data_IF_904975620199
#
_entry.id   IF_904975620199
#
_cell.length_a   1.000
_cell.length_b   1.000
_cell.length_c   1.000
_cell.angle_alpha   90.00
_cell.angle_beta   90.00
_cell.angle_gamma   90.00
#
_symmetry.space_group_name_H-M   'P 1'
#
loop_
_entity.id
_entity.type
_entity.pdbx_description
1 polymer ?
#
# COMPACT_ATOMS: atom_id res chain seq x y z
N UNK A 1 22.87 13.07 19.32
CA UNK A 1 23.19 12.92 18.39
C UNK A 1 22.82 11.53 17.93
N UNK A 2 22.84 10.81 18.73
CA UNK A 2 22.17 9.06 18.77
C UNK A 2 20.90 9.45 18.13
N UNK A 3 20.16 10.06 18.77
CA UNK A 3 18.59 10.36 18.34
C UNK A 3 18.19 10.70 16.80
N UNK A 4 19.45 11.20 16.41
CA UNK A 4 19.63 12.16 15.07
C UNK A 4 19.52 11.17 14.20
N UNK A 5 20.48 10.19 14.47
CA UNK A 5 20.37 8.86 13.51
C UNK A 5 20.14 7.86 13.19
N UNK A 6 19.20 7.54 14.48
CA UNK A 6 17.86 6.73 15.16
C UNK A 6 17.08 6.92 14.09
N UNK A 7 16.39 8.32 14.05
CA UNK A 7 14.99 8.47 13.08
C UNK A 7 15.31 8.59 11.50
N UNK A 8 16.09 8.92 11.15
CA UNK A 8 16.80 8.76 9.84
C UNK A 8 17.00 7.45 9.74
N UNK A 9 17.54 6.43 10.17
CA UNK A 9 17.69 5.32 9.67
C UNK A 9 16.41 4.25 10.24
N UNK A 10 15.84 4.50 11.02
CA UNK A 10 14.06 4.16 11.20
C UNK A 10 13.26 4.58 10.00
N UNK A 11 13.71 5.42 9.28
CA UNK A 11 12.79 6.14 8.09
C UNK A 11 13.43 5.27 6.64
N UNK A 12 14.44 5.34 7.08
CA UNK A 12 15.25 4.90 5.76
C UNK A 12 14.72 3.35 5.44
N UNK A 13 14.89 2.80 7.16
CA UNK A 13 14.48 1.42 7.00
C UNK A 13 12.90 0.80 6.55
N UNK A 14 11.79 1.84 6.80
CA UNK A 14 10.36 2.01 6.60
C UNK A 14 10.37 2.41 5.02
N UNK A 15 11.11 3.30 4.53
CA UNK A 15 11.04 3.73 3.15
C UNK A 15 11.56 2.04 2.32
N UNK A 16 12.36 1.54 2.79
CA UNK A 16 13.28 0.07 2.03
C UNK A 16 11.78 -0.83 1.81
N UNK A 17 11.37 -1.15 3.19
CA UNK A 17 10.53 -1.87 3.40
C UNK A 17 9.33 -2.09 2.73
N UNK A 18 8.89 -0.54 2.47
CA UNK A 18 7.87 -0.04 1.37
C UNK A 18 7.83 -0.11 0.19
N UNK A 19 9.33 -0.01 -0.57
CA UNK A 19 9.46 -0.42 -1.72
C UNK A 19 9.28 -1.69 -2.09
N UNK A 20 10.18 -2.79 -1.20
CA UNK A 20 10.14 -4.30 -1.45
C UNK A 20 8.30 -4.66 -1.26
N UNK A 21 7.99 -4.24 -0.28
CA UNK A 21 6.79 -4.77 -0.39
C UNK A 21 5.40 -4.59 -1.69
N UNK A 22 5.80 -3.16 -2.16
CA UNK A 22 5.15 -2.52 -3.04
C UNK A 22 5.54 -3.25 -4.34
N UNK A 23 6.65 -3.61 -4.47
CA UNK A 23 7.21 -4.51 -5.77
C UNK A 23 6.65 -5.68 -5.72
N UNK A 24 6.67 -6.49 -4.63
CA UNK A 24 5.70 -8.12 -3.98
C UNK A 24 4.52 -7.69 -4.62
N UNK A 25 3.65 -7.01 -4.11
CA UNK A 25 2.66 -6.52 -4.47
C UNK A 25 1.72 -6.56 -6.01
N UNK A 26 2.96 -5.44 -6.14
CA UNK A 26 2.82 -5.63 -8.05
C UNK A 26 2.59 -6.74 -8.83
N UNK A 27 3.90 -7.21 -8.50
CA UNK A 27 4.01 -8.66 -8.91
C UNK A 27 2.96 -9.85 -8.75
N UNK A 28 2.50 -9.88 -7.60
CA UNK A 28 1.21 -10.74 -7.17
C UNK A 28 0.48 -10.22 -8.06
N UNK A 29 -0.04 -8.89 -8.23
CA UNK A 29 -1.12 -8.37 -8.58
C UNK A 29 -1.24 -9.02 -10.91
N UNK A 30 -0.13 -8.62 -11.34
CA UNK A 30 0.06 -8.97 -12.39
C UNK A 30 0.20 -10.92 -12.17
N UNK A 31 0.72 -11.46 -11.80
CA UNK A 31 0.44 -12.88 -11.27
C UNK A 31 -1.25 -12.94 -11.23
N UNK A 32 -1.42 -12.29 -10.44
CA UNK A 32 -2.96 -12.84 -10.34
C UNK A 32 -3.75 -11.93 -11.26
N UNK A 33 -3.97 -11.29 -12.12
CA UNK A 33 -3.94 -10.63 -13.61
C UNK A 33 -4.15 -11.79 -14.35
N UNK A 34 -2.83 -12.75 -14.95
CA UNK A 34 -2.41 -13.48 -15.95
C UNK A 34 -3.27 -14.98 -15.49
N UNK A 35 -3.44 -15.02 -14.50
CA UNK A 35 -4.44 -16.52 -13.87
C UNK A 35 -5.51 -16.82 -14.55
N UNK A 36 -6.08 -17.78 -14.96
CA UNK A 36 -7.02 -18.01 -15.56
C UNK A 36 -7.77 -19.01 -14.44
N UNK A 37 -7.05 -19.30 -13.55
CA UNK A 37 -7.52 -20.67 -12.23
C UNK A 37 -8.04 -19.58 -11.15
N UNK A 38 -9.82 -19.91 -11.37
CA UNK A 38 -10.00 -18.60 -10.09
C UNK A 38 -10.05 -18.88 -8.53
N UNK A 39 -9.80 -20.43 -8.02
CA UNK A 39 -9.12 -19.85 -6.98
C UNK A 39 -7.66 -19.64 -6.81
N UNK A 40 -7.09 -19.39 -7.13
CA UNK A 40 -5.57 -19.17 -7.69
C UNK A 40 -5.50 -17.74 -7.35
N UNK A 41 -6.45 -16.80 -8.68
CA UNK A 41 -6.41 -15.72 -8.88
C UNK A 41 -7.08 -14.86 -7.45
N UNK A 42 -8.11 -15.58 -6.62
CA UNK A 42 -8.85 -15.12 -5.47
C UNK A 42 -7.60 -15.25 -4.62
N UNK A 43 -6.71 -16.24 -3.99
CA UNK A 43 -5.84 -16.15 -3.34
C UNK A 43 -4.49 -14.56 -3.56
N UNK A 44 -4.33 -14.60 -4.78
CA UNK A 44 -2.82 -13.67 -5.21
C UNK A 44 -3.34 -12.63 -5.20
N UNK A 45 -4.34 -11.90 -5.03
CA UNK A 45 -5.69 -11.18 -5.10
C UNK A 45 -5.70 -10.48 -3.54
N UNK A 46 -5.84 -11.10 -3.24
CA UNK A 46 -6.65 -11.31 -1.50
C UNK A 46 -5.06 -11.13 -0.72
N UNK A 47 -3.75 -11.64 -0.97
CA UNK A 47 -2.51 -11.38 -0.52
C UNK A 47 -2.09 -10.41 -1.19
N UNK A 48 -1.94 -9.65 -2.36
CA UNK A 48 -1.52 -8.68 -2.81
C UNK A 48 -2.07 -7.60 -1.90
N UNK A 49 -3.48 -7.12 -1.97
CA UNK A 49 -4.12 -6.50 -1.00
C UNK A 49 -3.78 -6.22 0.19
N UNK A 50 -3.35 -7.10 1.15
CA UNK A 50 -2.85 -7.24 1.85
C UNK A 50 -1.24 -6.91 2.46
N UNK A 51 -0.08 -7.18 1.69
CA UNK A 51 0.60 -6.36 1.39
C UNK A 51 1.40 -4.68 0.93
N UNK A 52 0.29 -4.74 0.09
CA UNK A 52 -0.27 -3.11 -0.52
C UNK A 52 -0.64 -2.03 0.85
N UNK A 53 -1.30 -2.70 1.55
CA UNK A 53 -1.73 -2.11 2.97
C UNK A 53 -0.47 -2.42 3.83
N UNK A 54 0.18 -3.32 3.47
CA UNK A 54 1.07 -3.05 4.62
C UNK A 54 2.34 -1.77 4.60
N UNK A 55 2.32 -1.97 3.08
CA UNK A 55 3.46 -1.06 2.43
C UNK A 55 2.68 0.89 2.44
N UNK A 56 1.25 0.59 2.25
CA UNK A 56 0.76 2.00 2.83
C UNK A 56 1.22 2.42 4.05
N UNK A 57 0.88 1.89 4.96
CA UNK A 57 1.22 1.91 6.31
C UNK A 57 2.66 2.03 6.74
N UNK A 58 3.35 1.61 6.21
CA UNK A 58 4.73 1.80 6.31
C UNK A 58 5.61 3.12 5.80
N UNK A 59 5.07 3.44 4.16
CA UNK A 59 5.01 4.75 3.78
C UNK A 59 5.01 6.05 4.38
N UNK A 60 3.34 5.70 4.92
CA UNK A 60 2.55 6.69 5.85
C UNK A 60 3.39 6.99 7.44
N UNK A 61 3.91 5.91 7.94
CA UNK A 61 4.96 5.76 8.90
C UNK A 61 6.02 6.53 8.81
N UNK A 62 6.90 6.35 8.25
CA UNK A 62 7.79 6.97 7.31
C UNK A 62 7.64 8.52 6.78
N UNK A 63 6.77 9.08 6.50
CA UNK A 63 6.37 10.11 5.94
C UNK A 63 5.86 11.12 7.52
N UNK A 64 5.72 10.27 8.91
CA UNK A 64 5.49 11.06 9.86
C UNK A 64 6.24 11.26 10.57
N UNK A 65 6.65 10.41 11.08
CA UNK A 65 8.44 9.96 11.74
C UNK A 65 8.92 11.38 11.42
N UNK A 66 9.93 11.23 10.11
CA UNK A 66 10.90 12.16 9.99
C UNK A 66 10.86 13.39 9.87
N UNK A 67 9.17 14.46 9.57
CA UNK A 67 8.84 15.44 10.04
C UNK A 67 8.63 15.76 11.62
N UNK A 68 7.95 14.74 11.91
CA UNK A 68 8.00 15.38 13.97
C UNK A 68 9.22 14.87 14.23
N UNK A 69 10.26 14.39 14.08
CA UNK A 69 11.49 14.56 14.77
C UNK A 69 12.14 15.29 14.33
N UNK A 70 12.24 16.02 12.83
CA UNK A 70 12.62 17.05 12.86
C UNK A 70 12.46 18.67 13.01
N UNK A 71 10.71 18.60 13.48
CA UNK A 71 10.20 19.45 14.59
C UNK A 71 10.97 19.83 15.24
N UNK A 72 10.83 19.03 15.96
CA UNK A 72 11.56 18.89 17.77
C UNK A 72 12.79 19.04 17.58
N UNK A 73 13.85 19.16 16.60
CA UNK A 73 15.30 19.20 16.53
C UNK A 73 15.28 20.57 15.93
N UNK A 74 14.71 21.24 15.42
CA UNK A 74 14.46 22.81 14.49
C UNK A 74 13.89 23.92 16.01
N UNK A 75 12.93 23.50 16.66
CA UNK A 75 13.33 24.42 18.12
C UNK A 75 14.37 24.09 19.10
N UNK A 76 15.14 23.23 18.99
CA UNK A 76 15.69 23.30 19.74
C UNK A 76 17.62 23.91 19.06
N UNK A 77 17.02 23.81 17.73
CA UNK A 77 18.39 24.73 17.39
C UNK A 77 18.10 26.06 17.36
N UNK A 78 16.99 26.67 17.47
CA UNK A 78 16.53 27.87 17.07
C UNK A 78 16.18 28.39 15.89
N UNK A 79 16.58 27.44 14.53
CA UNK A 79 16.21 27.66 13.57
C UNK A 79 14.54 27.79 13.17
N UNK A 80 13.80 29.06 12.37
CA UNK A 80 12.78 28.98 12.61
C UNK A 80 11.73 28.06 11.38
N UNK A 81 13.05 27.91 10.02
CA UNK A 81 12.05 27.61 8.82
C UNK A 81 12.81 26.18 8.60
N UNK A 82 11.56 25.20 8.02
CA UNK A 82 11.89 23.88 7.65
C UNK A 82 11.26 24.12 6.46
N UNK A 83 12.34 24.27 5.52
CA UNK A 83 12.30 23.77 3.84
C UNK A 83 11.79 22.63 3.17
N UNK A 84 10.68 21.99 3.18
CA UNK A 84 9.50 21.04 2.63
C UNK A 84 10.91 20.60 1.03
N UNK A 85 11.36 19.66 0.81
CA UNK A 85 12.12 19.08 0.09
C UNK A 85 10.74 18.43 -0.71
N UNK A 86 11.46 18.40 -2.32
CA UNK A 86 10.48 18.16 -2.96
C UNK A 86 9.99 16.71 -3.04
N UNK A 87 11.12 15.39 -2.22
CA UNK A 87 10.93 14.30 -2.28
C UNK A 87 10.08 14.18 -1.12
N UNK A 88 9.47 15.00 0.32
CA UNK A 88 8.65 14.59 0.80
C UNK A 88 6.79 14.75 0.32
N UNK A 89 6.96 16.08 -0.89
CA UNK A 89 5.75 16.12 -1.57
C UNK A 89 5.98 14.90 -2.40
N UNK A 90 6.73 14.14 -2.85
CA UNK A 90 6.79 12.92 -4.39
C UNK A 90 6.22 11.42 -3.29
N UNK A 91 6.81 11.91 -1.83
CA UNK A 91 6.20 10.41 -0.76
C UNK A 91 5.22 10.99 -0.28
N UNK A 92 4.50 11.68 -0.09
CA UNK A 92 2.46 11.83 -0.35
C UNK A 92 1.87 11.61 -1.22
N UNK A 93 2.43 11.95 -2.63
CA UNK A 93 1.93 11.39 -3.88
C UNK A 93 1.82 9.96 -4.04
N UNK A 94 3.05 9.91 -3.84
CA UNK A 94 2.99 8.00 -3.99
C UNK A 94 2.56 7.33 -3.08
N UNK A 95 2.03 7.84 -1.27
CA UNK A 95 1.26 7.45 -0.56
C UNK A 95 -0.34 7.36 -0.89
N UNK A 96 -0.89 8.21 -1.65
CA UNK A 96 -2.23 8.78 -3.27
C UNK A 96 -2.56 8.02 -3.78
N UNK A 97 -1.32 7.44 -4.46
CA UNK A 97 -1.27 7.11 -5.51
C UNK A 97 -1.51 4.73 -4.99
N UNK A 98 -0.76 4.46 -3.82
CA UNK A 98 -0.83 3.62 -3.23
C UNK A 98 -2.42 3.68 -2.53
N UNK A 99 -3.06 4.43 -1.48
CA UNK A 99 -3.96 4.24 -1.06
C UNK A 99 -4.97 4.25 -2.46
N UNK A 100 -5.25 5.02 -3.84
CA UNK A 100 -5.66 4.62 -4.97
C UNK A 100 -5.61 3.29 -5.41
N UNK A 101 -4.41 2.82 -5.31
CA UNK A 101 -4.46 1.01 -5.63
C UNK A 101 -5.41 0.15 -4.71
N UNK A 102 -4.77 0.20 -3.62
CA UNK A 102 -5.55 -0.53 -3.04
C UNK A 102 -7.56 -0.27 -3.09
N UNK A 103 -7.44 0.81 -2.58
CA UNK A 103 -9.02 0.70 -3.22
C UNK A 103 -9.71 0.01 -4.68
N UNK A 104 -9.03 0.45 -5.70
CA UNK A 104 -9.02 -0.03 -7.10
C UNK A 104 -8.88 -1.91 -6.98
N UNK A 105 -7.95 -2.51 -6.21
CA UNK A 105 -7.92 -3.53 -6.11
C UNK A 105 -9.54 -4.28 -5.20
N UNK A 106 -9.45 -3.78 -4.58
CA UNK A 106 -10.53 -4.18 -3.76
C UNK A 106 -11.79 -4.40 -4.63
N UNK A 107 -12.17 -2.54 -5.11
CA UNK A 107 -13.31 -2.67 -6.00
C UNK A 107 -13.10 -4.59 -7.01
N UNK A 108 -11.85 -4.93 -7.83
CA UNK A 108 -11.76 -5.37 -8.60
C UNK A 108 -12.29 -6.59 -7.85
N UNK A 109 -11.84 -7.11 -6.55
CA UNK A 109 -12.01 -8.15 -5.56
C UNK A 109 -13.26 -8.53 -5.39
N UNK A 110 -13.89 -7.06 -5.35
CA UNK A 110 -15.69 -7.63 -4.98
C UNK A 110 -16.52 -7.49 -6.16
N UNK A 111 -16.17 -7.22 -7.33
CA UNK A 111 -16.80 -7.15 -8.51
C UNK A 111 -16.59 -8.59 -9.50
N UNK A 112 -15.59 -9.25 -9.10
CA UNK A 112 -15.48 -10.63 -9.26
C UNK A 112 -15.92 -11.37 -8.62
N UNK A 113 -15.78 -11.11 -7.44
CA UNK A 113 -16.97 -12.04 -5.80
C UNK A 113 -18.52 -12.31 -6.12
N UNK A 114 -19.07 -10.93 -6.69
CA UNK A 114 -20.53 -10.92 -7.16
C UNK A 114 -20.78 -11.67 -8.66
N UNK A 115 -19.44 -11.53 -9.38
CA UNK A 115 -20.22 -11.93 -10.99
C UNK A 115 -20.31 -13.46 -10.65
N UNK A 116 -19.33 -13.61 -9.92
CA UNK A 116 -18.96 -15.66 -9.38
C UNK A 116 -20.36 -16.44 -8.85
N UNK A 117 -21.39 -15.60 -7.70
CA UNK A 117 -22.36 -15.76 -6.95
C UNK A 117 -23.52 -15.36 -7.99
N UNK A 118 -23.81 -14.33 -8.89
CA UNK A 118 -24.56 -14.99 -10.05
C UNK A 118 -25.05 -15.67 -10.66
N UNK A 119 -23.46 -16.32 -11.38
CA UNK A 119 -24.12 -17.08 -12.37
C UNK A 119 -24.61 -18.78 -11.64
N UNK A 120 -23.69 -18.89 -10.47
CA UNK A 120 -24.02 -20.08 -9.57
C UNK A 120 -26.03 -20.09 -9.28
N UNK A 121 -26.26 -18.76 -9.10
CA UNK A 121 -27.62 -19.30 -8.73
C UNK A 121 -28.68 -19.64 -10.26
N UNK A 122 -28.01 -18.62 -11.28
CA UNK A 122 -28.53 -18.87 -12.55
C UNK A 122 -28.25 -20.42 -12.74
N UNK A 123 -27.36 -20.73 -12.84
CA UNK A 123 -27.24 -22.28 -13.13
C UNK A 123 -27.81 -23.42 -12.16
N UNK A 124 -28.45 -23.23 -11.04
CA UNK A 124 -29.31 -24.06 -10.08
C UNK A 124 -30.35 -23.44 -9.89
N UNK A 125 -30.82 -22.52 -10.69
CA UNK A 125 -32.03 -21.83 -11.30
C UNK A 125 -32.34 -22.68 -12.31
N UNK A 126 -31.85 -22.89 -13.71
CA UNK A 126 -32.02 -23.45 -14.94
C UNK A 126 -32.17 -24.78 -14.45
N UNK A 127 -31.48 -25.61 -13.52
CA UNK A 127 -31.23 -27.45 -13.84
C UNK A 127 -32.49 -27.23 -12.41
N UNK A 128 -33.54 -26.35 -11.63
CA UNK A 128 -34.64 -26.58 -11.22
C UNK A 128 -36.02 -26.36 -12.20
N UNK A 129 -35.81 -26.42 -13.07
CA UNK A 129 -37.11 -25.46 -14.02
C UNK A 129 -37.15 -26.63 -15.24
#
# INVERSE_FOLDING_TARGET
>A
MYVFLAYIKATAALCIITLITDFIATTLTGLGLKSQNHNLKYKYYRIAVLVMLLSLISVLSALIIYPVCFAGELNLANRPVWEFGWAYGVGWGAAIFLFGAVVLLLCDKESEEIYYKERKIVHENQMRA
#
